data_IF_643907170499
#
_entry.id   IF_643907170499
#
_cell.length_a   1.000
_cell.length_b   1.000
_cell.length_c   1.000
_cell.angle_alpha   90.00
_cell.angle_beta   90.00
_cell.angle_gamma   90.00
#
_symmetry.space_group_name_H-M   'P 1'
#
loop_
_entity.id
_entity.type
_entity.pdbx_description
1 polymer ?
#
# COMPACT_ATOMS: atom_id res chain seq x y z
N UNK A 1 -24.78 -2.02 -19.87
CA UNK A 1 -23.67 -1.62 -17.65
C UNK A 1 -23.18 -2.75 -17.65
N UNK A 2 -22.74 -3.90 -18.11
CA UNK A 2 -21.28 -5.26 -17.62
C UNK A 2 -21.17 -4.35 -16.34
N UNK A 3 -21.52 -5.14 -15.38
CA UNK A 3 -21.15 -5.35 -13.93
C UNK A 3 -19.58 -5.85 -13.95
N UNK A 4 -18.76 -5.36 -13.85
CA UNK A 4 -17.12 -5.69 -13.54
C UNK A 4 -17.47 -7.05 -12.40
N UNK A 5 -16.91 -7.97 -12.67
CA UNK A 5 -16.85 -9.51 -11.74
C UNK A 5 -16.26 -8.23 -10.83
N UNK A 6 -15.97 -8.13 -9.44
CA UNK A 6 -15.22 -7.85 -8.30
C UNK A 6 -13.86 -8.01 -8.15
N UNK A 7 -12.38 -7.71 -8.58
CA UNK A 7 -11.46 -8.37 -8.10
C UNK A 7 -11.29 -9.50 -7.02
N UNK A 8 -11.13 -10.90 -6.48
CA UNK A 8 -11.13 -11.46 -5.87
C UNK A 8 -10.26 -10.72 -4.72
N UNK A 9 -10.66 -11.14 -3.77
CA UNK A 9 -9.96 -10.63 -1.93
C UNK A 9 -8.48 -11.61 -1.98
N UNK A 10 -7.23 -10.68 -1.95
CA UNK A 10 -6.17 -11.79 -1.98
C UNK A 10 -6.37 -12.90 -0.69
N UNK A 11 -5.15 -14.08 -1.25
CA UNK A 11 -5.72 -14.74 0.03
C UNK A 11 -4.76 -14.00 1.16
N UNK A 12 -5.33 -14.60 2.32
CA UNK A 12 -4.46 -14.51 3.90
C UNK A 12 -3.38 -15.03 3.60
N UNK A 13 -3.02 -16.04 3.23
CA UNK A 13 -2.13 -17.12 3.17
C UNK A 13 -0.50 -16.38 2.05
N UNK A 14 -0.99 -15.20 1.10
CA UNK A 14 -0.26 -14.40 0.26
C UNK A 14 -0.18 -13.68 0.80
N UNK A 15 -1.22 -12.51 1.44
CA UNK A 15 -0.69 -11.49 2.55
C UNK A 15 0.62 -11.28 3.62
N UNK A 16 0.14 -12.75 4.23
CA UNK A 16 0.88 -13.48 5.46
C UNK A 16 3.17 -12.95 4.82
N UNK A 17 3.07 -13.53 4.03
CA UNK A 17 4.56 -13.23 3.42
C UNK A 17 5.28 -11.89 3.17
N UNK A 18 3.98 -10.83 3.06
CA UNK A 18 4.12 -9.63 2.96
C UNK A 18 4.61 -8.59 3.85
N UNK A 19 3.92 -9.05 4.98
CA UNK A 19 3.88 -8.37 6.47
C UNK A 19 5.52 -8.21 6.73
N UNK A 20 5.46 -6.73 7.12
CA UNK A 20 6.35 -6.16 8.07
C UNK A 20 7.15 -7.62 8.87
N UNK A 21 8.44 -7.51 9.43
CA UNK A 21 9.40 -8.27 10.14
C UNK A 21 8.53 -7.60 11.94
N UNK A 22 8.07 -8.85 12.38
CA UNK A 22 7.35 -8.48 13.33
C UNK A 22 8.72 -7.06 14.28
N UNK A 23 9.61 -7.48 14.70
CA UNK A 23 10.63 -6.23 15.45
C UNK A 23 10.27 -5.01 14.57
N UNK A 24 10.21 -4.78 13.39
CA UNK A 24 9.89 -3.25 12.75
C UNK A 24 8.54 -3.14 13.44
N UNK A 25 7.14 -3.84 12.95
CA UNK A 25 6.20 -3.68 13.74
C UNK A 25 5.59 -2.97 15.12
N UNK A 26 6.53 -3.76 15.86
CA UNK A 26 6.99 -3.65 17.30
C UNK A 26 7.84 -2.19 17.38
N UNK A 27 8.60 -2.05 16.79
CA UNK A 27 9.51 -0.25 17.09
C UNK A 27 8.32 0.62 16.74
N UNK A 28 7.90 0.41 15.54
CA UNK A 28 6.62 1.83 14.66
C UNK A 28 5.72 1.83 16.26
N UNK A 29 4.95 0.73 16.65
CA UNK A 29 4.21 0.67 17.45
C UNK A 29 4.74 1.57 18.51
N UNK A 30 5.68 1.20 19.42
CA UNK A 30 6.73 1.94 20.46
C UNK A 30 6.71 3.20 20.28
N UNK A 31 6.92 3.88 18.89
CA UNK A 31 7.16 5.15 18.86
C UNK A 31 6.05 5.81 18.87
N UNK A 32 4.81 5.75 18.13
CA UNK A 32 3.51 5.84 18.12
C UNK A 32 2.83 5.68 19.59
N UNK A 33 3.25 4.68 20.48
CA UNK A 33 2.87 5.28 22.03
C UNK A 33 3.61 5.72 22.79
N UNK A 34 4.91 6.45 22.47
CA UNK A 34 5.51 7.27 22.81
C UNK A 34 4.79 8.95 22.74
N UNK A 35 4.47 8.87 21.50
CA UNK A 35 3.58 10.05 21.13
C UNK A 35 2.53 10.53 21.86
N UNK A 36 1.74 9.58 21.91
CA UNK A 36 0.69 9.49 22.62
C UNK A 36 0.23 9.76 24.35
N UNK A 37 1.22 8.85 25.17
CA UNK A 37 1.46 8.86 26.20
C UNK A 37 2.34 9.61 26.88
N UNK A 38 3.50 9.63 26.45
CA UNK A 38 4.21 10.64 26.82
C UNK A 38 5.09 10.26 28.38
N UNK A 39 4.67 10.67 29.56
CA UNK A 39 4.90 10.07 30.51
C UNK A 39 3.66 9.39 31.17
N UNK A 40 3.34 9.28 30.76
CA UNK A 40 1.44 8.63 31.18
C UNK A 40 0.33 8.83 30.97
N UNK A 41 -0.81 7.88 30.77
CA UNK A 41 -2.25 8.27 30.42
C UNK A 41 -2.69 8.84 32.18
N UNK A 42 -3.04 10.35 31.90
CA UNK A 42 -3.57 11.10 32.88
C UNK A 42 -4.92 10.80 33.31
N UNK A 43 -5.54 10.25 32.22
CA UNK A 43 -7.04 10.14 32.26
C UNK A 43 -7.78 8.61 32.68
N UNK A 44 -6.63 7.80 32.02
CA UNK A 44 -6.73 6.58 32.81
C UNK A 44 -6.51 6.35 34.33
N UNK A 45 -5.67 7.07 34.94
CA UNK A 45 -5.74 7.00 36.56
C UNK A 45 -7.08 7.45 36.98
N UNK A 46 -7.78 8.39 36.77
CA UNK A 46 -9.74 8.23 37.17
C UNK A 46 -10.03 6.95 37.38
N UNK A 47 -10.26 6.10 36.78
CA UNK A 47 -10.40 4.43 37.04
C UNK A 47 -9.80 3.62 37.79
N UNK A 48 -10.70 2.64 38.10
CA UNK A 48 -10.16 1.58 39.55
C UNK A 48 -8.76 0.85 38.41
N UNK A 49 -7.54 0.44 39.05
CA UNK A 49 -6.63 -0.06 38.91
C UNK A 49 -6.89 -1.58 38.11
N UNK A 50 -7.98 -2.52 38.49
CA UNK A 50 -7.86 -3.91 38.94
C UNK A 50 -9.45 -3.48 38.07
N UNK A 51 -10.10 -2.73 37.42
CA UNK A 51 -11.19 -3.20 36.53
C UNK A 51 -10.87 -3.29 35.15
N UNK A 52 -11.90 -4.37 35.25
CA UNK A 52 -12.14 -5.14 33.46
C UNK A 52 -12.75 -5.09 32.89
N UNK A 53 -12.84 -4.89 31.13
CA UNK A 53 -13.79 -4.78 30.64
C UNK A 53 -13.55 -5.73 29.55
N UNK A 54 -14.81 -5.66 28.55
CA UNK A 54 -14.80 -5.88 27.18
C UNK A 54 -14.84 -5.05 25.99
N UNK A 55 -14.57 -5.46 24.91
CA UNK A 55 -15.33 -3.97 24.27
C UNK A 55 -14.97 -4.71 22.48
N UNK A 56 -15.91 -4.07 21.68
CA UNK A 56 -15.85 -4.25 20.24
C UNK A 56 -15.62 -2.92 19.61
N UNK A 57 -14.46 -3.56 18.28
CA UNK A 57 -14.60 -2.47 17.13
C UNK A 57 -15.31 -2.86 16.18
N UNK A 58 -15.94 -1.67 15.42
CA UNK A 58 -16.88 -1.63 14.35
C UNK A 58 -16.70 -1.00 12.99
N UNK A 59 -16.27 -1.06 12.17
CA UNK A 59 -16.59 -0.09 11.07
C UNK A 59 -18.03 0.73 10.86
N UNK A 60 -17.72 2.28 10.08
CA UNK A 60 -18.84 2.85 9.71
C UNK A 60 -19.25 2.64 8.24
N UNK A 61 -17.97 2.46 7.84
CA UNK A 61 -17.96 2.72 6.12
C UNK A 61 -17.61 1.27 5.72
N UNK A 62 -17.78 0.93 4.26
CA UNK A 62 -17.35 -0.09 3.29
C UNK A 62 -16.09 0.53 3.18
N UNK A 63 -15.39 -0.43 3.38
CA UNK A 63 -13.87 -0.71 3.65
C UNK A 63 -13.14 -1.73 3.26
N UNK A 64 -11.88 -2.29 3.09
CA UNK A 64 -10.80 -3.31 2.87
C UNK A 64 -10.29 -3.12 4.23
N UNK A 65 -10.30 -4.62 5.25
CA UNK A 65 -9.49 -4.03 6.43
C UNK A 65 -8.18 -4.40 6.22
N UNK A 66 -7.11 -3.75 7.21
CA UNK A 66 -5.80 -3.64 6.94
C UNK A 66 -4.97 -2.86 8.01
N UNK A 67 -4.45 -3.87 8.71
CA UNK A 67 -3.42 -2.92 10.00
C UNK A 67 -3.54 -3.83 11.40
N UNK A 68 -4.22 -5.13 11.50
CA UNK A 68 -4.43 -5.77 12.51
C UNK A 68 -3.21 -6.00 13.05
N UNK A 69 -2.28 -6.68 12.86
CA UNK A 69 -1.18 -6.93 13.56
C UNK A 69 -0.18 -5.56 14.05
N UNK A 70 -0.32 -4.67 13.36
CA UNK A 70 -0.16 -2.97 14.26
C UNK A 70 -1.22 -2.75 15.57
N UNK A 71 -2.52 -3.00 15.12
CA UNK A 71 -3.84 -3.13 16.27
C UNK A 71 -3.28 -4.31 17.29
N UNK A 72 -2.96 -4.68 17.11
CA UNK A 72 -2.82 -6.11 17.66
C UNK A 72 -1.47 -5.52 19.03
N UNK A 73 -0.22 -5.12 18.01
CA UNK A 73 0.97 -4.76 18.80
C UNK A 73 0.77 -3.73 19.69
N UNK A 74 -0.20 -2.60 19.63
CA UNK A 74 -0.44 -1.92 20.72
C UNK A 74 -0.80 -2.43 22.15
N UNK A 75 -1.87 -3.55 21.75
CA UNK A 75 -2.00 -3.91 23.42
C UNK A 75 -1.47 -4.42 23.48
N UNK A 76 -0.20 -5.46 22.98
CA UNK A 76 0.31 -6.26 23.53
C UNK A 76 1.51 -5.72 24.33
N UNK A 77 1.52 -4.60 23.78
CA UNK A 77 2.85 -3.63 24.47
C UNK A 77 2.27 -2.72 25.49
N UNK A 78 1.20 -2.32 25.71
CA UNK A 78 0.05 -2.02 27.10
C UNK A 78 -0.10 -3.17 28.47
N UNK A 79 -0.50 -4.26 27.53
CA UNK A 79 -0.74 -5.24 28.86
C UNK A 79 -0.98 -6.50 27.97
N UNK A 80 -0.28 -7.33 27.49
CA UNK A 80 -0.16 -8.83 27.41
C UNK A 80 -1.18 -9.93 27.58
N UNK A 81 -2.17 -9.62 28.49
CA UNK A 81 -3.42 -10.09 28.96
C UNK A 81 -4.87 -9.97 28.05
N UNK A 82 -4.15 -9.13 27.42
CA UNK A 82 -5.84 -8.54 26.61
C UNK A 82 -5.69 -9.66 25.51
N UNK A 83 -7.01 -10.33 25.59
CA UNK A 83 -7.63 -11.29 24.31
C UNK A 83 -7.81 -10.41 23.64
N UNK A 84 -7.66 -10.56 21.94
CA UNK A 84 -8.07 -10.20 20.82
C UNK A 84 -8.46 -11.05 20.04
N UNK A 85 -9.94 -10.98 19.40
CA UNK A 85 -10.56 -12.12 18.40
C UNK A 85 -11.10 -11.10 17.40
N UNK A 86 -10.11 -11.36 16.04
CA UNK A 86 -10.72 -11.03 14.82
C UNK A 86 -12.09 -12.39 14.19
N UNK A 87 -12.79 -11.05 13.74
CA UNK A 87 -13.81 -11.71 12.68
C UNK A 87 -13.58 -11.11 11.42
N UNK A 88 -12.69 -10.22 10.91
CA UNK A 88 -12.03 -10.29 9.54
C UNK A 88 -10.75 -10.20 9.81
N UNK A 89 -10.10 -10.14 8.05
CA UNK A 89 -8.82 -10.48 8.31
C UNK A 89 -8.02 -9.34 7.27
N UNK A 90 -7.24 -8.87 7.42
CA UNK A 90 -6.28 -7.89 6.37
C UNK A 90 -6.72 -8.40 4.50
N UNK A 91 -7.09 -7.51 4.09
CA UNK A 91 -7.48 -7.94 2.62
C UNK A 91 -9.08 -8.06 2.32
N UNK A 92 -9.67 -8.38 3.65
CA UNK A 92 -10.91 -8.37 3.54
C UNK A 92 -11.72 -7.08 3.42
N UNK A 93 -12.84 -7.41 2.82
CA UNK A 93 -14.37 -6.47 2.36
C UNK A 93 -14.84 -6.72 3.77
N UNK A 94 -14.72 -5.46 4.37
CA UNK A 94 -16.03 -4.80 5.63
C UNK A 94 -16.90 -4.21 5.30
N UNK A 95 -18.44 -4.34 5.88
CA UNK A 95 -19.74 -3.52 5.66
C UNK A 95 -19.85 -2.70 7.10
N UNK A 96 -20.54 -1.34 6.80
CA UNK A 96 -20.91 -0.19 7.45
C UNK A 96 -21.34 -1.40 8.68
N UNK A 97 -21.02 -0.79 10.16
CA UNK A 97 -21.96 -1.69 11.37
C UNK A 97 -21.12 -2.81 11.41
N UNK A 98 -20.22 -3.33 11.02
CA UNK A 98 -20.07 -4.63 11.08
C UNK A 98 -18.89 -4.87 12.11
N UNK A 99 -18.31 -5.61 13.63
CA UNK A 99 -18.12 -5.90 14.31
C UNK A 99 -16.52 -6.28 13.40
N UNK A 100 -14.93 -5.55 13.94
CA UNK A 100 -14.08 -6.06 13.50
C UNK A 100 -13.67 -7.22 14.15
N UNK A 101 -13.24 -7.17 15.33
CA UNK A 101 -12.70 -7.71 16.03
C UNK A 101 -13.33 -7.17 17.48
N UNK A 102 -13.13 -7.89 18.81
CA UNK A 102 -13.53 -8.36 20.14
C UNK A 102 -12.52 -7.70 21.10
N UNK A 103 -12.12 -7.07 21.87
CA UNK A 103 -11.33 -7.61 23.02
C UNK A 103 -11.94 -7.30 24.28
N UNK A 104 -11.03 -7.85 25.01
CA UNK A 104 -11.08 -8.24 26.87
C UNK A 104 -9.75 -8.34 27.25
N UNK A 105 -9.78 -7.24 28.35
CA UNK A 105 -8.99 -7.52 29.48
C UNK A 105 -9.01 -6.18 30.41
N UNK A 106 -8.44 -5.77 31.37
CA UNK A 106 -7.39 -4.52 32.01
C UNK A 106 -8.04 -3.29 31.19
N UNK A 107 -9.40 -2.48 32.07
CA UNK A 107 -9.60 -1.46 31.83
C UNK A 107 -8.54 0.00 31.26
N UNK A 108 -7.63 0.13 31.68
CA UNK A 108 -6.92 1.17 31.45
C UNK A 108 -6.40 1.10 30.36
N UNK A 109 -5.34 0.07 30.57
CA UNK A 109 -4.45 -0.24 29.07
C UNK A 109 -5.77 -0.54 27.34
N UNK A 110 -6.93 -1.03 28.12
CA UNK A 110 -8.03 -0.79 26.47
C UNK A 110 -8.41 0.51 26.40
N UNK A 111 -8.42 1.29 26.96
CA UNK A 111 -8.51 3.04 26.97
C UNK A 111 -7.49 3.48 26.26
N UNK A 112 -6.48 3.79 26.92
CA UNK A 112 -4.61 4.19 26.46
C UNK A 112 -4.45 3.78 25.18
N UNK A 113 -4.98 2.38 24.71
CA UNK A 113 -4.54 2.03 23.32
C UNK A 113 -4.99 2.49 22.63
N UNK A 114 -6.77 2.53 22.72
CA UNK A 114 -7.82 2.57 22.02
C UNK A 114 -7.15 3.76 20.26
N UNK A 115 -6.60 4.72 20.98
CA UNK A 115 -6.35 5.61 19.92
C UNK A 115 -5.22 5.45 18.52
N UNK A 116 -4.33 4.45 19.64
CA UNK A 116 -2.85 4.36 18.66
C UNK A 116 -3.42 3.43 17.97
N UNK A 117 -4.21 2.48 18.29
CA UNK A 117 -4.43 1.40 17.65
C UNK A 117 -5.26 1.54 16.39
N UNK A 118 -6.10 2.46 16.91
CA UNK A 118 -7.48 2.94 15.55
C UNK A 118 -6.51 3.56 14.85
N UNK A 119 -5.71 4.78 15.04
CA UNK A 119 -5.03 5.34 13.84
C UNK A 119 -4.35 4.65 12.99
N UNK A 120 -3.00 3.71 12.97
CA UNK A 120 -2.98 2.58 12.38
C UNK A 120 -4.07 1.57 11.71
N UNK A 121 -4.89 1.20 12.24
CA UNK A 121 -5.88 0.35 11.24
C UNK A 121 -7.22 1.16 10.48
N UNK A 122 -7.62 2.82 10.98
CA UNK A 122 -7.94 3.84 10.14
C UNK A 122 -7.38 3.78 8.61
N UNK A 123 -5.62 4.18 8.90
CA UNK A 123 -4.80 4.51 8.11
C UNK A 123 -4.49 3.74 6.96
N UNK A 124 -4.40 2.43 7.39
CA UNK A 124 -3.87 1.08 6.28
C UNK A 124 -5.28 0.90 5.84
N UNK A 125 -6.28 0.43 6.33
CA UNK A 125 -7.58 0.26 5.38
C UNK A 125 -7.68 1.48 5.31
N UNK A 126 -7.21 2.31 4.73
CA UNK A 126 -8.03 3.72 4.13
C UNK A 126 -7.28 3.47 2.97
N UNK A 127 -5.87 3.15 2.76
CA UNK A 127 -4.73 2.96 1.95
C UNK A 127 -5.57 1.80 1.14
N UNK A 128 -5.66 0.68 1.67
CA UNK A 128 -6.04 -0.60 0.71
C UNK A 128 -7.43 -0.30 0.20
N UNK A 129 -8.45 0.16 1.01
CA UNK A 129 -9.59 0.43 0.24
C UNK A 129 -9.64 1.21 -0.77
N UNK A 130 -8.13 2.06 -0.94
CA UNK A 130 -8.26 3.15 -2.19
C UNK A 130 -7.37 2.09 -2.94
N UNK A 131 -6.61 1.10 -2.69
CA UNK A 131 -6.14 0.06 -3.24
C UNK A 131 -7.21 -0.91 -4.18
N UNK A 132 -7.92 -1.12 -3.75
CA UNK A 132 -8.67 -2.14 -3.81
C UNK A 132 -10.06 -1.27 -4.82
N UNK A 133 -10.51 -0.16 -4.75
CA UNK A 133 -10.99 0.83 -5.82
C UNK A 133 -10.36 1.04 -7.26
N UNK A 134 -8.90 1.19 -7.34
CA UNK A 134 -7.85 1.38 -8.44
C UNK A 134 -8.04 -0.42 -9.24
N UNK A 135 -7.60 -1.45 -8.48
CA UNK A 135 -7.79 -3.02 -8.64
C UNK A 135 -9.05 -3.18 -9.45
N UNK A 136 -10.52 -2.88 -8.64
CA UNK A 136 -11.63 -3.05 -9.53
C UNK A 136 -11.53 -2.39 -10.72
N UNK A 137 -10.87 -1.34 -10.91
CA UNK A 137 -11.68 -0.43 -11.94
C UNK A 137 -10.61 -0.77 -13.61
N UNK A 138 -9.96 -2.33 -13.26
CA UNK A 138 -9.44 -2.68 -13.91
C UNK A 138 -9.30 -4.30 -14.02
N UNK A 139 -10.37 -4.47 -13.22
CA UNK A 139 -10.72 -6.11 -13.45
C UNK A 139 -11.31 -6.43 -14.67
N UNK A 140 -10.67 -7.92 -14.77
CA UNK A 140 -10.29 -8.39 -16.11
C UNK A 140 -9.87 -8.13 -17.29
N UNK A 141 -8.53 -7.22 -16.95
CA UNK A 141 -7.30 -6.47 -18.00
C UNK A 141 -6.09 -7.52 -17.66
N UNK A 142 -5.10 -7.86 -18.72
CA UNK A 142 -4.34 -8.12 -18.57
C UNK A 142 -3.17 -7.25 -17.41
N UNK A 143 -3.52 -5.75 -16.41
CA UNK A 143 -2.45 -4.49 -15.94
C UNK A 143 -2.49 -4.96 -14.66
N UNK A 144 -1.38 -4.74 -14.37
CA UNK A 144 -0.95 -4.64 -13.06
C UNK A 144 -1.23 -3.15 -12.44
N UNK A 145 -1.68 -2.95 -11.23
CA UNK A 145 -1.54 -1.29 -10.74
C UNK A 145 -0.48 -1.35 -9.53
N UNK A 146 0.51 -0.34 -9.68
CA UNK A 146 1.71 -0.51 -8.96
C UNK A 146 1.40 0.76 -7.88
N UNK A 147 2.07 0.64 -7.15
CA UNK A 147 1.88 1.55 -6.31
C UNK A 147 3.54 2.71 -6.38
N UNK A 148 4.04 3.55 -5.47
CA UNK A 148 4.96 4.78 -5.51
C UNK A 148 6.10 4.80 -4.33
N UNK A 149 7.28 5.24 -4.91
CA UNK A 149 7.85 6.18 -3.52
C UNK A 149 7.33 7.33 -2.77
N UNK A 150 6.05 7.85 -3.09
CA UNK A 150 4.64 9.11 -2.80
C UNK A 150 4.40 8.50 -1.46
N UNK A 151 5.27 7.95 -0.84
CA UNK A 151 4.01 7.94 0.68
C UNK A 151 4.18 8.48 1.74
N UNK A 152 3.86 8.46 2.91
CA UNK A 152 3.92 9.04 3.73
C UNK A 152 5.40 8.65 4.43
N UNK A 153 5.90 9.85 5.17
CA UNK A 153 7.07 9.77 5.67
C UNK A 153 7.44 8.83 6.90
N UNK A 154 8.13 7.63 6.97
CA UNK A 154 7.99 6.77 8.13
C UNK A 154 7.04 5.81 7.88
N UNK A 155 5.94 5.73 7.30
CA UNK A 155 5.15 4.65 6.93
C UNK A 155 5.26 4.10 5.51
N UNK A 156 6.42 4.04 4.86
CA UNK A 156 6.25 3.29 3.35
C UNK A 156 5.70 2.02 3.21
N UNK A 157 6.65 0.88 4.28
CA UNK A 157 6.43 -0.29 4.55
C UNK A 157 4.94 -0.90 4.72
N UNK A 158 4.24 -0.60 5.70
CA UNK A 158 3.12 -0.66 6.39
C UNK A 158 1.90 0.56 5.09
N UNK A 159 2.36 1.33 4.55
CA UNK A 159 1.16 1.75 2.75
C UNK A 159 1.64 0.68 1.46
N UNK A 160 2.62 0.27 1.56
CA UNK A 160 3.02 -0.72 0.55
C UNK A 160 2.07 -1.85 1.08
N UNK A 161 2.46 -2.45 2.46
CA UNK A 161 1.64 -3.93 2.46
C UNK A 161 -0.15 -3.88 2.34
N UNK A 162 -0.52 -2.68 3.14
CA UNK A 162 -1.97 -2.21 2.62
C UNK A 162 -2.33 -2.18 1.33
N UNK A 163 -1.56 -1.71 0.33
CA UNK A 163 -1.73 -1.78 -1.29
C UNK A 163 -1.78 -3.19 -1.74
N UNK A 164 -0.95 -3.93 -1.21
CA UNK A 164 -1.42 -5.84 -1.61
C UNK A 164 -2.53 -5.99 -0.80
N UNK A 165 -3.01 -5.60 0.25
CA UNK A 165 -4.39 -5.85 1.27
C UNK A 165 -5.60 -5.59 0.33
N UNK A 166 -5.32 -4.35 -0.69
CA UNK A 166 -5.92 -3.79 -1.58
C UNK A 166 -6.33 -4.38 -3.06
N UNK A 167 -5.19 -5.38 -3.02
CA UNK A 167 -5.36 -6.19 -4.45
C UNK A 167 -4.67 -5.29 -5.55
N UNK A 168 -3.39 -4.39 -5.32
CA UNK A 168 -3.00 -3.96 -6.06
C UNK A 168 -1.29 -4.51 -5.99
N UNK A 169 -0.09 -4.10 -6.77
CA UNK A 169 0.92 -4.20 -6.64
C UNK A 169 2.29 -3.58 -6.05
N UNK A 170 3.06 -3.91 -5.54
CA UNK A 170 4.43 -2.81 -5.06
C UNK A 170 5.62 -2.57 -6.52
N UNK A 171 5.78 -1.35 -6.41
CA UNK A 171 6.85 -0.92 -7.08
C UNK A 171 7.99 -1.13 -6.38
N UNK A 172 9.29 -0.78 -6.65
CA UNK A 172 10.65 -1.31 -5.60
C UNK A 172 9.89 -0.25 -4.58
N UNK A 173 10.47 -0.63 -3.36
CA UNK A 173 10.44 -0.39 -1.68
C UNK A 173 11.43 0.60 -2.08
N UNK A 174 12.33 0.93 -2.29
CA UNK A 174 13.30 2.07 -1.75
C UNK A 174 14.52 2.03 -3.04
N UNK A 175 15.45 2.77 -2.55
CA UNK A 175 16.33 2.94 -3.68
C UNK A 175 17.55 1.66 -3.73
N UNK A 176 17.39 0.55 -3.20
CA UNK A 176 18.15 -0.23 -2.58
C UNK A 176 17.96 -1.47 -3.32
N UNK A 177 16.52 -1.64 -3.82
CA UNK A 177 15.99 -2.77 -4.51
C UNK A 177 15.18 -3.30 -6.06
N UNK A 178 16.08 -1.79 -6.53
CA UNK A 178 15.64 -1.75 -8.26
C UNK A 178 16.11 -0.47 -8.57
N UNK A 179 17.01 -0.52 -9.83
CA UNK A 179 17.30 0.89 -10.18
C UNK A 179 16.45 1.35 -11.29
N UNK A 180 16.19 3.08 -11.26
CA UNK A 180 15.14 3.09 -12.00
C UNK A 180 16.13 4.50 -12.47
N UNK A 181 16.33 4.60 -13.94
CA UNK A 181 16.98 5.55 -14.59
C UNK A 181 15.71 6.75 -15.10
N UNK A 182 16.17 7.85 -14.92
CA UNK A 182 15.63 9.16 -15.17
C UNK A 182 15.89 10.02 -15.73
N UNK A 183 15.82 11.19 -16.35
CA UNK A 183 16.27 12.09 -17.45
C UNK A 183 17.20 12.87 -16.72
N UNK A 184 17.65 12.76 -15.36
CA UNK A 184 19.22 13.48 -14.50
C UNK A 184 20.09 12.28 -14.62
N UNK A 185 19.80 11.25 -14.58
CA UNK A 185 20.65 10.19 -14.77
C UNK A 185 21.32 9.89 -15.86
N UNK A 186 20.07 10.29 -17.17
CA UNK A 186 20.56 9.98 -18.61
C UNK A 186 21.30 10.77 -19.22
N UNK A 187 21.34 12.41 -18.93
CA UNK A 187 21.83 13.67 -19.05
C UNK A 187 22.97 13.85 -18.03
N UNK A 188 23.49 13.20 -17.00
CA UNK A 188 24.79 13.00 -16.56
C UNK A 188 25.61 11.77 -17.05
N UNK A 189 25.11 10.64 -17.52
CA UNK A 189 25.55 9.65 -18.84
C UNK A 189 26.21 9.52 -19.88
N UNK A 190 24.97 10.91 -20.46
CA UNK A 190 25.40 11.03 -21.67
C UNK A 190 24.32 10.62 -22.82
N UNK A 191 23.78 9.24 -22.43
CA UNK A 191 22.88 8.88 -23.29
C UNK A 191 21.61 7.85 -22.68
N UNK A 192 20.75 7.57 -23.17
CA UNK A 192 20.17 6.30 -22.52
C UNK A 192 21.00 5.15 -22.89
N UNK A 193 21.34 4.79 -23.55
CA UNK A 193 22.46 4.01 -23.95
C UNK A 193 23.44 3.25 -22.87
N UNK A 194 24.04 4.61 -22.50
CA UNK A 194 25.36 4.73 -21.72
C UNK A 194 24.53 4.61 -20.33
N UNK A 195 23.50 5.37 -19.57
CA UNK A 195 22.85 4.93 -18.68
C UNK A 195 22.42 3.65 -18.29
N UNK A 196 21.70 3.14 -19.24
CA UNK A 196 21.60 1.29 -19.05
C UNK A 196 22.48 0.37 -18.50
N UNK A 197 24.10 0.96 -19.68
CA UNK A 197 24.85 -0.26 -19.43
C UNK A 197 25.88 0.08 -18.32
N UNK A 198 25.51 1.51 -17.58
CA UNK A 198 26.06 1.58 -16.33
C UNK A 198 25.07 1.20 -15.36
N UNK A 199 24.54 1.17 -15.59
CA UNK A 199 23.07 0.50 -14.48
C UNK A 199 23.54 -0.95 -14.43
N UNK A 200 23.45 -1.55 -15.39
CA UNK A 200 23.54 -3.19 -15.54
C UNK A 200 24.88 -3.43 -14.97
N UNK A 201 26.41 -2.81 -14.95
CA UNK A 201 27.37 -2.48 -13.90
C UNK A 201 26.90 -2.90 -12.64
N UNK A 202 26.18 -1.90 -12.02
CA UNK A 202 26.07 -1.78 -10.69
C UNK A 202 24.84 -2.40 -10.27
N UNK A 203 24.01 -3.39 -10.89
CA UNK A 203 22.28 -3.59 -10.83
C UNK A 203 22.72 -4.74 -9.79
N UNK A 204 24.28 -5.64 -9.98
CA UNK A 204 23.88 -6.90 -8.99
C UNK A 204 22.73 -7.88 -9.23
N UNK A 205 22.34 -7.89 -10.57
CA UNK A 205 20.69 -8.81 -10.76
C UNK A 205 19.56 -8.04 -10.01
N UNK A 206 19.88 -6.55 -9.84
CA UNK A 206 18.55 -5.74 -9.52
C UNK A 206 18.09 -5.58 -10.98
N UNK A 207 16.65 -5.40 -10.54
CA UNK A 207 16.04 -4.82 -11.73
C UNK A 207 16.19 -3.71 -12.41
N UNK A 208 16.63 -3.93 -13.89
CA UNK A 208 17.12 -1.88 -14.54
C UNK A 208 15.68 -2.03 -15.00
N UNK A 209 15.17 -0.60 -14.78
CA UNK A 209 13.96 0.22 -15.15
C UNK A 209 14.33 1.53 -15.74
N UNK A 210 14.31 2.06 -16.83
CA UNK A 210 14.27 3.20 -17.38
C UNK A 210 13.10 4.60 -17.65
N UNK A 211 13.09 5.12 -17.85
CA UNK A 211 11.57 6.22 -17.62
C UNK A 211 12.20 7.13 -19.04
N UNK A 212 11.28 6.89 -20.03
CA UNK A 212 11.69 7.30 -21.12
C UNK A 212 10.42 8.40 -21.35
N UNK A 213 10.10 9.70 -22.19
CA UNK A 213 9.14 11.09 -22.41
C UNK A 213 8.55 11.06 -23.69
N UNK A 214 9.89 9.94 -24.81
CA UNK A 214 9.07 10.02 -26.02
C UNK A 214 9.21 8.86 -26.76
N UNK A 215 8.53 8.77 -28.11
CA UNK A 215 8.79 7.30 -28.72
C UNK A 215 10.29 6.95 -29.41
N UNK A 216 11.13 8.00 -29.74
CA UNK A 216 12.15 8.33 -30.06
C UNK A 216 13.38 7.15 -28.67
N UNK A 217 13.18 8.05 -27.55
CA UNK A 217 13.93 7.58 -26.32
C UNK A 217 13.12 6.15 -26.19
N UNK A 218 11.87 5.66 -25.87
CA UNK A 218 11.77 4.40 -25.88
C UNK A 218 12.32 3.34 -27.27
N UNK A 219 12.43 4.13 -28.81
CA UNK A 219 13.26 3.25 -29.56
C UNK A 219 14.76 2.98 -29.24
N UNK A 220 15.34 3.98 -28.61
CA UNK A 220 16.85 4.11 -27.87
C UNK A 220 16.60 2.71 -27.16
N UNK A 221 16.17 2.80 -26.21
CA UNK A 221 16.08 2.06 -24.78
C UNK A 221 15.67 1.02 -25.15
N UNK A 222 14.85 0.21 -25.99
CA UNK A 222 14.30 -1.21 -26.64
C UNK A 222 15.76 -1.20 -27.43
N UNK A 223 16.37 -0.23 -28.54
CA UNK A 223 17.63 -0.84 -28.59
C UNK A 223 18.84 -1.21 -27.86
N UNK A 224 18.66 -0.83 -26.82
CA UNK A 224 19.90 -1.07 -25.87
C UNK A 224 19.42 -2.33 -25.01
N UNK A 225 18.36 -3.18 -25.31
CA UNK A 225 17.81 -4.37 -24.73
C UNK A 225 17.16 -4.29 -23.52
N UNK A 226 16.89 -2.93 -22.76
CA UNK A 226 16.13 -3.12 -21.24
C UNK A 226 15.02 -3.84 -21.45
N UNK A 227 14.52 -4.63 -19.84
CA UNK A 227 13.75 -5.07 -19.59
C UNK A 227 12.43 -4.91 -19.51
N UNK A 228 12.16 -3.19 -18.82
CA UNK A 228 11.28 -2.40 -18.13
C UNK A 228 11.66 -1.05 -18.52
N UNK A 229 10.73 -0.59 -19.14
CA UNK A 229 10.26 0.79 -19.86
C UNK A 229 9.07 1.49 -19.11
N UNK A 230 9.36 2.74 -18.59
CA UNK A 230 8.44 3.41 -18.08
C UNK A 230 8.08 4.86 -18.76
N UNK A 231 7.38 4.71 -18.90
CA UNK A 231 6.24 5.97 -20.27
C UNK A 231 6.08 7.13 -19.34
N UNK A 232 6.89 7.89 -19.22
CA UNK A 232 6.14 9.27 -18.41
C UNK A 232 5.29 9.85 -18.91
N UNK A 233 4.01 10.66 -18.72
CA UNK A 233 2.90 11.32 -19.35
C UNK A 233 2.49 11.12 -20.50
N UNK A 234 2.61 9.59 -21.10
CA UNK A 234 2.44 9.39 -22.67
C UNK A 234 1.02 9.72 -22.72
N UNK A 235 0.04 10.66 -23.61
CA UNK A 235 -1.23 10.29 -24.20
C UNK A 235 -1.47 8.74 -24.67
N UNK A 236 -2.77 8.57 -24.56
CA UNK A 236 -3.16 7.37 -24.97
C UNK A 236 -3.15 6.86 -26.30
N UNK A 237 -2.60 7.73 -27.65
CA UNK A 237 -2.52 7.32 -28.81
C UNK A 237 -0.81 6.88 -28.53
N UNK A 238 0.24 7.56 -28.11
CA UNK A 238 1.52 7.24 -27.99
C UNK A 238 2.01 5.77 -27.08
N UNK A 239 0.54 5.70 -26.14
CA UNK A 239 0.78 4.11 -25.48
C UNK A 239 0.84 3.19 -26.21
N UNK A 240 -0.49 3.51 -26.85
CA UNK A 240 -0.64 2.09 -28.00
C UNK A 240 0.05 2.70 -28.97
N UNK A 241 0.90 3.16 -29.55
CA UNK A 241 2.48 3.60 -30.29
C UNK A 241 3.56 2.68 -29.67
N UNK A 242 3.46 3.39 -28.50
CA UNK A 242 4.47 2.29 -27.75
C UNK A 242 4.50 1.09 -27.49
N UNK A 243 3.12 0.25 -27.19
CA UNK A 243 3.06 -0.47 -27.62
C UNK A 243 3.25 -1.97 -28.65
N UNK A 244 2.73 -1.12 -29.38
CA UNK A 244 3.00 -1.76 -31.12
C UNK A 244 4.64 -1.75 -31.31
N UNK A 245 5.27 -0.57 -31.03
CA UNK A 245 7.04 -0.42 -31.20
C UNK A 245 7.44 -1.54 -30.39
N UNK A 246 7.35 -1.91 -29.13
CA UNK A 246 8.00 -3.05 -28.15
C UNK A 246 7.74 -4.32 -28.33
N UNK A 247 6.38 -4.48 -28.90
CA UNK A 247 6.29 -5.51 -29.41
C UNK A 247 6.36 -6.71 -28.70
N UNK A 248 6.29 -6.67 -27.22
CA UNK A 248 6.62 -7.48 -25.85
C UNK A 248 7.91 -7.97 -26.17
N UNK A 249 8.70 -7.31 -26.32
CA UNK A 249 10.49 -7.09 -26.20
C UNK A 249 11.07 -6.44 -24.74
N UNK A 250 10.16 -5.71 -23.74
CA UNK A 250 10.20 -4.87 -22.87
C UNK A 250 9.06 -4.91 -22.29
N UNK A 251 8.72 -5.00 -20.85
CA UNK A 251 7.67 -4.41 -20.25
C UNK A 251 7.30 -3.10 -19.82
N UNK A 252 6.37 -2.49 -20.18
CA UNK A 252 5.89 -1.79 -20.45
C UNK A 252 5.19 -0.70 -19.01
N UNK A 253 5.47 0.18 -18.72
CA UNK A 253 4.91 1.05 -16.95
C UNK A 253 4.12 2.05 -18.07
N UNK A 254 2.75 2.55 -17.35
CA UNK A 254 2.31 3.77 -17.90
C UNK A 254 2.65 4.59 -16.33
N UNK A 255 2.90 5.74 -16.90
CA UNK A 255 2.88 6.95 -15.48
C UNK A 255 2.63 8.62 -15.62
N UNK A 256 2.15 9.18 -14.73
CA UNK A 256 2.17 10.40 -15.04
C UNK A 256 0.85 10.63 -14.62
N UNK A 257 0.44 11.02 -13.66
CA UNK A 257 -1.21 12.23 -13.19
C UNK A 257 -2.37 11.23 -13.28
N UNK A 258 -1.98 10.03 -13.16
CA UNK A 258 -3.13 8.66 -13.27
C UNK A 258 -3.90 9.05 -12.73
N UNK A 259 -5.57 9.18 -13.17
CA UNK A 259 -6.52 8.95 -11.94
C UNK A 259 -7.78 7.90 -12.23
N UNK A 260 -7.82 7.15 -11.15
CA UNK A 260 -8.74 6.34 -11.45
C UNK A 260 -9.56 6.02 -12.76
N UNK A 261 -10.86 7.50 -12.74
CA UNK A 261 -11.23 7.23 -14.10
C UNK A 261 -10.72 7.58 -15.52
N UNK A 262 -9.57 7.72 -15.24
CA UNK A 262 -8.56 7.34 -16.92
C UNK A 262 -7.23 5.60 -16.41
N UNK A 263 -8.18 5.09 -15.61
CA UNK A 263 -7.37 3.95 -15.64
C UNK A 263 -7.78 2.89 -16.14
N UNK A 264 -9.16 2.73 -16.57
CA UNK A 264 -8.97 1.21 -17.43
C UNK A 264 -8.76 1.64 -19.52
N UNK A 265 -9.13 3.00 -19.57
CA UNK A 265 -9.08 3.35 -21.08
C UNK A 265 -7.17 3.05 -20.91
N UNK A 266 -6.10 3.71 -20.01
CA UNK A 266 -4.95 3.14 -20.22
C UNK A 266 -4.44 1.71 -20.55
N UNK A 267 -5.50 1.23 -19.49
CA UNK A 267 -5.07 -0.39 -18.95
C UNK A 267 -5.78 -0.94 -20.25
N UNK A 268 -6.26 -0.88 -21.38
CA UNK A 268 -6.84 -1.26 -22.67
C UNK A 268 -6.08 -0.54 -23.59
N UNK A 269 -5.04 0.21 -23.37
CA UNK A 269 -3.79 0.44 -24.05
C UNK A 269 -2.81 -0.85 -24.29
N UNK A 270 -2.87 -1.85 -23.94
CA UNK A 270 -2.09 -2.95 -23.58
C UNK A 270 -0.54 -3.33 -22.54
N UNK A 271 -0.49 -1.90 -22.42
CA UNK A 271 0.52 -1.83 -21.11
C UNK A 271 0.23 -2.52 -20.15
N UNK A 272 1.25 -3.04 -19.41
CA UNK A 272 1.63 -4.09 -19.15
C UNK A 272 1.46 -3.79 -17.25
N UNK A 273 1.97 -2.54 -17.11
CA UNK A 273 2.06 -1.80 -15.38
C UNK A 273 1.22 -0.77 -15.67
N UNK A 274 0.92 -0.18 -14.59
CA UNK A 274 0.59 1.48 -14.64
C UNK A 274 0.96 1.77 -13.17
N UNK A 275 1.91 2.45 -12.96
CA UNK A 275 2.31 2.89 -11.46
C UNK A 275 1.26 4.57 -10.76
N UNK A 276 0.55 4.27 -9.92
CA UNK A 276 0.08 5.15 -9.37
C UNK A 276 0.13 5.90 -8.03
N UNK A 277 0.73 7.29 -7.98
CA UNK A 277 1.57 7.83 -6.77
C UNK A 277 0.38 8.28 -5.51
N UNK A 278 -0.97 8.13 -6.20
CA UNK A 278 -2.11 8.73 -5.94
C UNK A 278 -2.58 7.47 -4.09
N UNK A 279 -2.31 6.18 -4.73
CA UNK A 279 -2.59 5.20 -3.76
C UNK A 279 -2.26 5.53 -2.52
N UNK A 280 -0.87 6.06 -2.23
CA UNK A 280 -0.24 5.86 -0.90
C UNK A 280 -0.16 7.45 -0.54
N UNK A 281 -0.31 8.17 -1.28
CA UNK A 281 0.48 9.84 -0.99
C UNK A 281 -0.81 10.58 -0.62
N UNK A 282 -2.30 10.42 -1.18
CA UNK A 282 -3.76 10.46 -1.14
C UNK A 282 -4.37 9.70 0.45
N UNK A 283 -4.01 10.08 1.53
CA UNK A 283 -5.14 9.00 1.97
C UNK A 283 -6.08 9.70 2.47
N UNK A 284 -7.33 8.86 2.89
CA UNK A 284 -8.79 8.95 3.44
C UNK A 284 -8.84 7.74 4.27
N UNK A 285 -8.67 8.35 5.55
CA UNK A 285 -8.80 7.35 7.15
C UNK A 285 -10.14 6.71 6.58
N UNK A 286 -10.56 5.72 7.21
CA UNK A 286 -11.86 4.43 7.56
C UNK A 286 -12.53 5.13 8.74
N UNK A 287 -13.28 5.26 8.97
CA UNK A 287 -14.76 5.86 10.15
C UNK A 287 -14.33 4.29 10.99
N UNK A 288 -13.87 4.50 11.97
CA UNK A 288 -13.40 3.06 12.86
C UNK A 288 -14.58 3.86 14.16
N UNK A 289 -14.65 2.35 15.01
CA UNK A 289 -14.81 3.49 16.32
C UNK A 289 -14.92 1.81 17.27
N UNK A 290 -13.73 2.06 18.64
CA UNK A 290 -14.03 1.23 19.94
C UNK A 290 -15.48 1.75 20.61
N UNK A 291 -15.59 0.46 21.38
CA UNK A 291 -17.00 0.96 22.15
C UNK A 291 -16.83 -0.26 23.16
N UNK A 292 -17.05 0.34 24.79
CA UNK A 292 -16.65 -0.18 25.86
C UNK A 292 -18.25 -1.37 25.87
N UNK A 293 -18.40 -2.89 26.28
CA UNK A 293 -19.33 -3.47 26.43
C UNK A 293 -19.13 -3.82 28.22
N UNK A 294 -20.22 -2.59 29.16
CA UNK A 294 -19.98 -2.72 30.00
C UNK A 294 -21.13 -3.40 30.85
N UNK A 295 -20.95 -3.95 31.96
CA UNK A 295 -22.04 -5.16 31.74
C UNK A 295 -23.83 -4.24 32.84
#
# INVERSE_FOLDING_TARGET
>A
MTTAVPTPDPSADSLSHHLPPAALIEAQVRDALMEDLGDGDLTAQLLPADARAAAEVITRDDAVLCGTAWFDQVFRQLDPQISIQWQARDGERVLPGQQLCSLCGSLRPLLTGERTALNYLQLLSGTATRARRYADAVAGLPVRILDTRKTLPGLRRQQKYAVLCGGCDNHRMGLFDAILIKENHIRAAGSIRAAIAAARRLANGAPVEIEVESLDELSEALGAGVERVLLDNFGLPELRRAVELTAGRSRLEASGGITRDRLRVIAETGVDDISVGGLTKHVEAVDLSMRLLLP
#
